data_IF_849027476346
#
_entry.id   IF_849027476346
#
_cell.length_a   1.000
_cell.length_b   1.000
_cell.length_c   1.000
_cell.angle_alpha   90.00
_cell.angle_beta   90.00
_cell.angle_gamma   90.00
#
_symmetry.space_group_name_H-M   'P 1'
#
loop_
_entity.id
_entity.type
_entity.pdbx_description
1 polymer ?
#
# COMPACT_ATOMS: atom_id res chain seq x y z
N UNK A 1 -27.45 -4.98 -13.15
CA UNK A 1 -26.66 -5.33 -12.16
C UNK A 1 -26.00 -5.99 -12.81
N UNK A 2 -26.42 -7.76 -13.53
CA UNK A 2 -26.08 -8.30 -14.17
C UNK A 2 -25.05 -8.51 -15.20
N UNK A 3 -25.06 -7.03 -15.74
CA UNK A 3 -24.45 -6.62 -17.33
C UNK A 3 -22.68 -6.63 -17.23
N UNK A 4 -23.12 -5.48 -15.89
CA UNK A 4 -22.07 -4.67 -15.18
C UNK A 4 -20.97 -5.93 -14.84
N UNK A 5 -21.59 -6.61 -14.42
CA UNK A 5 -20.52 -7.92 -14.07
C UNK A 5 -19.72 -8.90 -14.79
N UNK A 6 -20.84 -8.99 -15.69
CA UNK A 6 -20.27 -9.47 -17.02
C UNK A 6 -19.32 -8.68 -18.32
N UNK A 7 -19.31 -7.68 -17.94
CA UNK A 7 -18.18 -6.58 -18.93
C UNK A 7 -16.71 -6.64 -18.01
N UNK A 8 -17.33 -6.36 -16.63
CA UNK A 8 -15.82 -6.82 -15.91
C UNK A 8 -15.22 -7.60 -16.21
N UNK A 9 -15.57 -8.71 -15.99
CA UNK A 9 -15.11 -10.10 -15.89
C UNK A 9 -14.68 -10.11 -17.57
N UNK A 10 -15.24 -9.80 -18.98
CA UNK A 10 -14.61 -9.56 -20.00
C UNK A 10 -13.59 -8.86 -19.84
N UNK A 11 -13.36 -8.09 -19.57
CA UNK A 11 -12.09 -6.89 -19.49
C UNK A 11 -11.30 -7.49 -19.01
N UNK A 12 -10.98 -8.22 -17.80
CA UNK A 12 -9.94 -9.04 -16.66
C UNK A 12 -9.82 -9.81 -17.79
N UNK A 13 -10.25 -10.63 -18.42
CA UNK A 13 -9.81 -12.05 -18.94
C UNK A 13 -8.88 -11.46 -20.71
N UNK A 14 -9.80 -10.50 -21.22
CA UNK A 14 -9.51 -9.53 -22.59
C UNK A 14 -8.03 -8.88 -22.23
N UNK A 15 -7.88 -8.61 -21.23
CA UNK A 15 -6.43 -7.84 -21.32
C UNK A 15 -5.37 -8.65 -20.41
N UNK A 16 -5.44 -9.71 -19.99
CA UNK A 16 -4.54 -10.91 -19.12
C UNK A 16 -4.17 -11.78 -20.65
N UNK A 17 -4.57 -11.38 -21.13
CA UNK A 17 -3.90 -12.27 -22.75
C UNK A 17 -2.28 -11.63 -23.13
N UNK A 18 -2.22 -10.10 -22.89
CA UNK A 18 -0.94 -9.55 -23.27
C UNK A 18 0.31 -10.21 -22.27
N UNK A 19 -0.03 -10.66 -21.18
CA UNK A 19 0.90 -11.28 -20.53
C UNK A 19 1.85 -12.16 -21.05
N UNK A 20 1.17 -12.90 -21.64
CA UNK A 20 1.80 -14.28 -22.30
C UNK A 20 2.45 -13.70 -23.59
N UNK A 21 2.53 -12.73 -24.00
CA UNK A 21 3.56 -11.86 -25.15
C UNK A 21 4.19 -11.41 -24.65
N UNK A 22 4.72 -11.65 -23.39
CA UNK A 22 6.13 -11.15 -22.98
C UNK A 22 5.92 -9.68 -22.91
N UNK A 23 4.67 -8.75 -22.43
CA UNK A 23 4.65 -7.84 -21.62
C UNK A 23 3.96 -8.20 -20.52
N UNK A 24 4.83 -7.54 -19.44
CA UNK A 24 4.14 -8.31 -17.79
C UNK A 24 2.96 -7.03 -17.36
N UNK A 25 2.01 -6.85 -18.05
CA UNK A 25 1.32 -6.02 -17.92
C UNK A 25 0.45 -7.11 -17.50
N UNK A 26 -0.20 -7.66 -16.30
CA UNK A 26 -1.45 -7.75 -15.57
C UNK A 26 -2.89 -7.23 -15.83
N UNK A 27 -3.69 -7.77 -15.42
CA UNK A 27 -4.56 -6.84 -15.01
C UNK A 27 -4.45 -6.45 -12.90
N UNK A 28 -4.85 -5.60 -12.46
CA UNK A 28 -5.27 -5.59 -10.84
C UNK A 28 -6.63 -5.45 -10.83
N UNK A 29 -7.10 -6.20 -9.87
CA UNK A 29 -8.48 -5.48 -9.35
C UNK A 29 -8.56 -5.30 -7.78
N UNK A 30 -9.12 -3.73 -7.48
CA UNK A 30 -8.83 -3.01 -6.52
C UNK A 30 -9.91 -3.34 -5.84
N UNK A 31 -10.07 -3.77 -4.71
CA UNK A 31 -11.11 -3.71 -3.94
C UNK A 31 -11.61 -3.07 -2.61
N UNK A 32 -12.33 -2.60 -1.83
CA UNK A 32 -12.17 -1.80 -0.48
C UNK A 32 -11.88 -2.61 0.59
N UNK A 33 -12.83 -4.33 0.54
CA UNK A 33 -12.71 -5.17 1.95
C UNK A 33 -12.10 -6.30 1.27
N UNK A 34 -11.79 -7.01 2.51
CA UNK A 34 -11.29 -8.58 2.09
C UNK A 34 -12.52 -9.65 2.05
N UNK A 35 -13.46 -9.37 2.11
CA UNK A 35 -14.75 -10.30 1.86
C UNK A 35 -14.72 -9.94 0.24
N UNK A 36 -14.95 -8.79 -0.29
CA UNK A 36 -15.11 -9.03 -1.41
C UNK A 36 -14.02 -9.78 -2.44
N UNK A 37 -12.55 -9.48 -2.02
CA UNK A 37 -11.41 -10.49 -2.10
C UNK A 37 -11.04 -12.14 -2.09
N UNK A 38 -12.17 -12.49 -0.82
CA UNK A 38 -12.28 -13.39 -1.23
C UNK A 38 -13.31 -13.95 -1.94
N UNK A 39 -14.57 -13.17 -2.05
CA UNK A 39 -15.29 -13.63 -2.97
C UNK A 39 -14.89 -13.49 -4.65
N UNK A 40 -13.53 -12.89 -4.68
CA UNK A 40 -13.37 -12.64 -6.19
C UNK A 40 -12.27 -14.37 -6.30
N UNK A 41 -11.89 -14.67 -5.46
CA UNK A 41 -11.12 -15.69 -5.05
C UNK A 41 -11.47 -17.20 -5.38
N UNK A 42 -13.01 -17.05 -5.21
CA UNK A 42 -14.14 -18.41 -5.00
C UNK A 42 -14.60 -18.76 -6.29
N UNK A 43 -14.80 -16.96 -6.87
CA UNK A 43 -15.71 -17.26 -8.13
C UNK A 43 -14.39 -16.96 -9.46
N UNK A 44 -12.83 -17.23 -9.27
CA UNK A 44 -12.16 -16.80 -10.25
C UNK A 44 -11.05 -17.84 -9.76
N UNK A 45 -10.02 -18.80 -10.31
CA UNK A 45 -9.11 -19.83 -9.90
C UNK A 45 -7.82 -19.24 -10.43
N UNK A 46 -7.80 -18.43 -11.28
CA UNK A 46 -6.38 -17.79 -11.85
C UNK A 46 -5.73 -16.46 -10.92
N UNK A 47 -6.87 -16.00 -10.13
CA UNK A 47 -6.61 -14.87 -9.60
C UNK A 47 -5.57 -15.17 -8.00
N UNK A 48 -4.51 -13.82 -8.13
CA UNK A 48 -3.59 -13.99 -6.95
C UNK A 48 -3.49 -13.12 -6.62
N UNK A 49 -4.04 -13.05 -4.94
CA UNK A 49 -4.23 -12.23 -3.57
C UNK A 49 -2.86 -11.64 -3.26
N UNK A 50 -3.22 -10.03 -3.30
CA UNK A 50 -2.35 -9.44 -2.05
C UNK A 50 -3.33 -9.03 -1.10
N UNK A 51 -3.37 -9.70 0.36
CA UNK A 51 -4.03 -9.14 1.34
C UNK A 51 -2.72 -8.05 2.00
N UNK A 52 -3.92 -7.08 2.76
CA UNK A 52 -2.66 -6.21 3.91
C UNK A 52 -1.79 -7.00 4.34
N UNK A 53 -1.07 -6.43 5.07
CA UNK A 53 0.52 -6.62 5.99
C UNK A 53 -0.12 -7.65 7.13
N UNK A 54 -1.17 -6.91 8.06
CA UNK A 54 -1.79 -7.39 9.11
C UNK A 54 -2.57 -8.90 8.74
N UNK A 55 -2.63 -9.17 7.61
CA UNK A 55 -3.41 -10.44 7.16
C UNK A 55 -2.35 -11.52 7.54
N UNK A 56 -0.99 -11.39 7.50
CA UNK A 56 0.05 -12.50 7.31
C UNK A 56 0.39 -12.44 8.66
N UNK A 57 0.75 -13.55 9.30
CA UNK A 57 2.17 -14.04 10.29
C UNK A 57 3.13 -14.16 10.09
N UNK A 58 4.18 -13.13 10.89
CA UNK A 58 5.65 -13.49 10.56
C UNK A 58 6.61 -14.16 10.97
N UNK A 59 6.84 -15.29 10.30
CA UNK A 59 7.40 -15.96 10.50
C UNK A 59 8.87 -16.18 11.21
N UNK A 60 9.59 -14.57 11.58
CA UNK A 60 10.59 -14.85 12.77
C UNK A 60 10.09 -14.49 14.42
N UNK A 61 8.54 -14.00 13.99
CA UNK A 61 7.39 -13.69 15.28
C UNK A 61 6.43 -14.00 14.97
N UNK A 62 6.35 -15.42 15.43
CA UNK A 62 4.96 -15.71 15.05
C UNK A 62 3.59 -15.39 16.17
N UNK A 63 4.13 -14.01 17.14
CA UNK A 63 3.22 -13.21 18.34
C UNK A 63 2.83 -12.13 17.28
N UNK A 64 3.10 -11.74 16.04
CA UNK A 64 3.09 -10.59 15.40
C UNK A 64 2.93 -10.60 14.00
N UNK A 65 2.15 -9.56 13.67
CA UNK A 65 1.75 -9.81 12.14
C UNK A 65 2.81 -8.97 11.08
N UNK A 66 2.82 -9.13 9.86
CA UNK A 66 3.81 -8.71 9.04
C UNK A 66 4.30 -7.16 9.05
N UNK A 67 2.73 -6.39 9.59
CA UNK A 67 2.76 -4.91 9.46
C UNK A 67 4.06 -4.14 10.97
N UNK A 68 3.42 -5.06 12.21
CA UNK A 68 4.11 -4.90 13.13
C UNK A 68 5.45 -5.59 13.40
N UNK A 69 6.32 -6.06 12.22
CA UNK A 69 7.30 -7.46 12.34
C UNK A 69 8.39 -6.77 12.67
N UNK A 70 9.35 -7.07 13.71
CA UNK A 70 10.61 -6.58 13.80
C UNK A 70 11.22 -5.94 12.88
N UNK A 71 11.40 -6.69 11.04
CA UNK A 71 11.84 -6.33 10.01
C UNK A 71 11.10 -5.15 9.37
N UNK A 72 9.73 -4.54 10.20
CA UNK A 72 9.58 -2.98 10.10
C UNK A 72 10.58 -1.63 10.26
N UNK A 73 10.79 -2.55 11.59
CA UNK A 73 11.86 -1.27 12.43
C UNK A 73 13.03 -1.03 12.26
N UNK A 74 14.07 -2.70 11.86
CA UNK A 74 15.48 -2.73 11.12
C UNK A 74 15.59 -2.79 10.05
N UNK A 75 16.57 -2.51 9.14
CA UNK A 75 16.72 -2.55 7.80
C UNK A 75 17.63 -3.43 7.85
N UNK A 76 18.08 -4.33 8.49
CA UNK A 76 18.79 -5.41 8.52
C UNK A 76 18.30 -6.61 8.33
N UNK A 77 17.36 -6.56 9.91
CA UNK A 77 16.04 -7.63 9.44
C UNK A 77 15.52 -7.99 7.96
N UNK A 78 14.91 -6.71 7.77
CA UNK A 78 14.33 -6.56 6.52
C UNK A 78 14.98 -6.88 5.44
N UNK A 79 16.10 -6.98 4.97
CA UNK A 79 17.36 -7.27 4.27
C UNK A 79 17.12 -9.06 4.56
N UNK A 80 17.53 -9.79 5.81
CA UNK A 80 17.12 -10.87 6.11
C UNK A 80 16.40 -12.20 5.91
N UNK A 81 14.63 -11.58 6.27
CA UNK A 81 13.41 -11.43 5.38
C UNK A 81 13.37 -11.53 4.42
N UNK A 82 14.06 -10.83 3.32
CA UNK A 82 13.67 -11.00 2.35
C UNK A 82 14.57 -11.68 1.30
N UNK A 83 16.05 -12.02 1.73
CA UNK A 83 17.02 -13.23 1.55
C UNK A 83 16.69 -14.32 1.82
N UNK A 84 15.63 -14.73 3.02
CA UNK A 84 15.34 -15.95 3.21
C UNK A 84 14.39 -17.00 2.69
N UNK A 85 13.31 -15.94 1.79
CA UNK A 85 12.34 -15.87 1.03
C UNK A 85 10.95 -16.76 2.06
N UNK A 86 11.46 -16.87 3.55
CA UNK A 86 10.50 -17.30 4.63
C UNK A 86 9.07 -16.33 5.13
N UNK A 87 9.17 -15.31 4.46
CA UNK A 87 8.10 -14.25 4.90
C UNK A 87 6.97 -14.40 3.29
N UNK A 88 5.52 -15.18 4.29
CA UNK A 88 4.41 -14.93 3.55
C UNK A 88 3.76 -14.26 3.15
N UNK A 89 4.10 -12.33 3.37
CA UNK A 89 3.57 -11.60 2.84
C UNK A 89 4.49 -11.16 1.60
N UNK A 90 5.88 -11.44 1.83
CA UNK A 90 6.42 -11.33 0.36
C UNK A 90 5.97 -12.07 -0.71
N UNK A 91 6.14 -13.13 -0.14
CA UNK A 91 6.08 -14.51 -1.31
C UNK A 91 4.49 -13.92 -1.96
N UNK A 92 3.50 -13.98 -0.89
CA UNK A 92 2.25 -13.67 -1.44
C UNK A 92 2.30 -12.15 -2.44
N UNK A 93 3.21 -10.81 -2.41
CA UNK A 93 3.13 -9.82 -2.84
C UNK A 93 4.48 -10.16 -4.31
N UNK A 94 5.08 -11.24 -4.23
CA UNK A 94 5.83 -11.62 -5.75
C UNK A 94 5.11 -12.28 -6.34
N UNK A 95 3.81 -13.26 -5.65
CA UNK A 95 3.28 -13.77 -6.49
C UNK A 95 1.78 -12.81 -7.35
N UNK A 96 1.87 -12.11 -6.82
CA UNK A 96 0.49 -10.90 -6.97
C UNK A 96 1.29 -9.88 -8.34
N UNK A 97 2.61 -9.36 -8.22
CA UNK A 97 3.04 -8.62 -9.11
C UNK A 97 3.18 -9.68 -10.45
N UNK A 98 4.05 -11.18 -10.16
CA UNK A 98 4.34 -11.77 -11.35
C UNK A 98 3.10 -12.68 -12.40
N UNK A 99 1.55 -11.82 -11.40
CA UNK A 99 0.29 -12.91 -11.63
C UNK A 99 -0.26 -12.19 -12.87
N UNK A 100 -0.79 -13.01 -14.21
CA UNK A 100 -1.55 -12.18 -14.81
C UNK A 100 -3.11 -11.14 -14.48
N UNK A 101 -3.61 -12.38 -13.34
CA UNK A 101 -4.69 -11.26 -12.57
C UNK A 101 -4.52 -11.24 -11.38
N UNK A 102 -4.34 -10.34 -10.33
CA UNK A 102 -4.49 -9.74 -9.33
C UNK A 102 -5.66 -9.17 -8.49
N UNK A 103 -5.55 -9.25 -7.24
CA UNK A 103 -6.46 -8.68 -6.54
C UNK A 103 -5.97 -8.28 -5.60
N UNK A 104 -6.37 -7.15 -5.00
CA UNK A 104 -5.78 -6.39 -3.88
C UNK A 104 -6.59 -4.88 -3.34
N UNK A 105 -6.65 -4.99 -1.99
CA UNK A 105 -7.32 -3.63 -1.66
C UNK A 105 -6.64 -2.58 -2.31
N UNK A 106 -7.38 -1.46 -2.56
CA UNK A 106 -6.77 -0.12 -2.49
C UNK A 106 -5.59 0.37 -1.95
N UNK A 107 -5.64 0.29 -0.71
CA UNK A 107 -4.49 0.38 0.17
C UNK A 107 -3.24 -0.09 -0.05
N UNK A 108 -3.32 -1.03 -0.06
CA UNK A 108 -1.89 -2.08 -0.51
C UNK A 108 -1.63 -1.49 -1.91
N UNK A 109 -2.63 -1.30 -3.06
CA UNK A 109 -2.04 -0.93 -4.06
C UNK A 109 -0.80 0.78 -3.98
N UNK A 110 -2.08 1.76 -3.48
CA UNK A 110 -1.34 2.94 -3.09
C UNK A 110 -0.58 2.97 -2.43
N UNK A 111 -0.21 1.80 -1.40
CA UNK A 111 1.62 1.95 -0.62
C UNK A 111 2.40 1.20 -1.47
N UNK A 112 2.40 0.71 -2.95
CA UNK A 112 2.94 -0.08 -3.35
C UNK A 112 4.06 0.76 -4.43
N UNK A 113 5.35 0.87 -4.20
CA UNK A 113 6.42 1.80 -5.49
C UNK A 113 5.87 1.38 -6.45
N UNK A 114 6.14 3.11 -7.10
CA UNK A 114 5.40 3.01 -8.45
C UNK A 114 6.01 1.76 -9.53
N UNK A 115 6.85 1.55 -9.61
CA UNK A 115 7.55 0.74 -10.27
C UNK A 115 6.90 -1.08 -10.12
N UNK A 116 6.10 -1.10 -8.95
CA UNK A 116 5.37 -2.23 -8.69
C UNK A 116 3.82 -1.99 -9.16
N UNK A 117 3.20 -0.56 -9.54
CA UNK A 117 1.87 -0.27 -9.48
C UNK A 117 1.81 -0.86 -11.06
N UNK A 118 2.97 -0.86 -12.02
CA UNK A 118 2.30 -1.37 -13.64
C UNK A 118 1.59 -2.48 -13.97
N UNK A 119 0.38 -1.97 -14.52
CA UNK A 119 -0.64 -3.14 -14.87
C UNK A 119 -1.09 -2.34 -16.21
N UNK A 120 -1.64 -3.34 -16.93
CA UNK A 120 -2.30 -2.76 -18.36
C UNK A 120 -3.57 -2.20 -18.00
N UNK A 121 -4.51 -2.72 -17.13
CA UNK A 121 -5.63 -2.74 -16.38
C UNK A 121 -5.85 -2.81 -14.94
N UNK A 122 -6.55 -1.70 -14.76
CA UNK A 122 -7.30 -1.44 -13.18
C UNK A 122 -8.30 -1.45 -13.11
N UNK A 123 -8.93 -2.77 -12.50
CA UNK A 123 -10.36 -2.23 -12.53
C UNK A 123 -10.81 -2.15 -10.79
N UNK A 124 -11.55 -1.01 -10.46
CA UNK A 124 -11.80 -0.31 -9.56
C UNK A 124 -13.32 -1.15 -9.27
N UNK A 125 -12.89 -2.12 -8.38
CA UNK A 125 -14.93 -2.38 -7.71
C UNK A 125 -14.56 -1.90 -6.80
N UNK A 126 -16.20 -1.17 -6.33
CA UNK A 126 -16.53 -0.25 -5.54
C UNK A 126 -15.90 1.32 -5.68
N UNK A 127 -15.79 1.81 -7.15
CA UNK A 127 -15.24 3.11 -7.32
C UNK A 127 -15.85 4.22 -6.99
N UNK A 128 -17.07 4.24 -6.41
CA UNK A 128 -17.33 5.39 -5.19
C UNK A 128 -17.08 5.38 -4.06
N UNK A 129 -16.17 4.39 -3.48
CA UNK A 129 -15.23 4.21 -2.39
C UNK A 129 -13.90 5.04 -2.63
N UNK A 130 -13.62 5.36 -3.97
CA UNK A 130 -12.16 5.67 -4.44
C UNK A 130 -11.78 6.52 -3.73
N UNK A 131 -12.66 7.85 -4.10
CA UNK A 131 -12.73 9.46 -3.21
C UNK A 131 -12.16 8.99 -1.96
N UNK A 132 -13.20 8.47 -1.16
CA UNK A 132 -12.71 7.90 0.29
C UNK A 132 -11.38 7.76 0.63
N UNK A 133 -10.66 6.75 0.10
CA UNK A 133 -9.69 6.02 -0.14
C UNK A 133 -8.54 7.20 -0.61
N UNK A 134 -8.61 7.58 -1.47
CA UNK A 134 -7.85 8.78 -1.72
C UNK A 134 -7.48 9.52 -0.56
N UNK A 135 -8.73 10.26 -0.27
CA UNK A 135 -8.89 11.44 0.47
C UNK A 135 -8.19 10.82 1.82
N UNK A 136 -7.87 9.58 2.35
CA UNK A 136 -8.01 9.10 3.51
C UNK A 136 -5.99 8.71 3.63
N UNK A 137 -6.27 8.02 2.68
CA UNK A 137 -4.64 7.85 2.00
C UNK A 137 -3.62 9.06 1.80
N UNK A 138 -3.83 10.60 1.57
CA UNK A 138 -3.57 11.60 1.22
C UNK A 138 -3.76 12.64 2.28
N UNK A 139 -4.27 11.96 3.20
CA UNK A 139 -4.52 13.08 4.11
C UNK A 139 -3.58 12.86 5.56
N UNK A 140 -3.86 14.06 5.94
CA UNK A 140 -2.87 13.67 7.75
C UNK A 140 -3.36 14.74 8.55
N UNK A 141 -3.72 13.94 9.70
CA UNK A 141 -4.54 13.99 10.67
C UNK A 141 -3.63 14.69 11.86
N UNK A 142 -3.22 15.67 12.34
CA UNK A 142 -2.05 16.65 13.22
C UNK A 142 -2.71 17.04 14.40
N UNK A 143 -2.51 15.87 15.32
CA UNK A 143 -2.75 16.28 16.16
C UNK A 143 -2.33 17.79 17.36
N UNK A 144 -2.99 18.96 17.64
CA UNK A 144 -1.90 20.26 17.72
C UNK A 144 -1.76 19.81 18.99
N UNK A 145 -2.26 19.31 19.94
CA UNK A 145 -1.60 18.83 21.54
C UNK A 145 -0.12 18.62 21.56
N UNK A 146 0.06 17.25 19.99
CA UNK A 146 1.31 16.77 19.71
C UNK A 146 2.50 17.93 19.36
N UNK A 147 1.87 18.88 18.73
CA UNK A 147 2.73 19.89 18.05
C UNK A 147 3.30 21.15 18.81
N UNK A 148 2.52 21.40 19.98
CA UNK A 148 3.00 22.26 20.54
C UNK A 148 3.69 21.59 21.72
N UNK A 149 3.68 20.44 22.17
CA UNK A 149 4.63 19.49 22.62
C UNK A 149 6.41 19.89 22.02
N UNK A 150 6.09 19.98 20.56
CA UNK A 150 7.90 19.88 20.23
C UNK A 150 7.90 21.57 19.80
N UNK A 151 7.24 22.37 20.39
CA UNK A 151 7.22 24.06 19.66
C UNK A 151 7.21 23.98 18.09
N UNK A 152 6.49 23.44 17.86
CA UNK A 152 5.79 23.37 16.45
C UNK A 152 4.51 23.88 16.49
N UNK A 153 4.41 25.18 15.37
CA UNK A 153 3.00 25.52 15.33
C UNK A 153 2.64 25.15 13.95
N UNK A 154 1.37 24.83 14.09
CA UNK A 154 0.45 24.90 12.13
C UNK A 154 0.44 26.07 11.69
N UNK A 155 0.68 26.66 10.72
CA UNK A 155 1.05 28.03 9.29
C UNK A 155 -0.58 28.27 9.30
N UNK A 156 -1.45 29.26 10.12
CA UNK A 156 -2.74 29.43 9.93
C UNK A 156 -2.81 30.92 8.95
N UNK A 157 -3.07 30.43 8.21
CA UNK A 157 -3.37 31.10 6.51
C UNK A 157 -4.62 31.08 5.93
N UNK A 158 -4.90 31.97 5.15
CA UNK A 158 -6.24 32.17 4.39
C UNK A 158 -5.50 31.73 2.67
N UNK A 159 -4.43 31.72 2.67
CA UNK A 159 -3.62 31.60 1.41
C UNK A 159 -3.23 30.15 0.81
N UNK A 160 -3.50 29.73 -0.17
CA UNK A 160 -3.22 28.41 -0.01
C UNK A 160 -1.55 27.87 -0.35
N UNK A 161 -1.15 28.66 -1.24
CA UNK A 161 0.24 29.11 -1.54
C UNK A 161 1.16 29.14 -0.27
N UNK A 162 0.98 30.15 0.47
CA UNK A 162 1.58 30.39 1.96
C UNK A 162 1.24 29.24 2.51
N UNK A 163 -0.03 28.93 2.86
CA UNK A 163 0.12 27.67 3.44
C UNK A 163 0.39 26.66 2.97
N UNK A 164 1.10 25.81 2.10
CA UNK A 164 1.85 24.92 1.38
C UNK A 164 3.00 25.00 1.79
N UNK A 165 3.73 26.16 1.08
CA UNK A 165 5.19 26.68 1.16
C UNK A 165 5.38 26.52 3.01
N UNK A 166 4.21 26.86 4.02
CA UNK A 166 4.97 26.64 5.28
C UNK A 166 4.70 25.31 5.65
N UNK A 167 4.29 24.81 5.17
CA UNK A 167 3.66 23.29 5.95
C UNK A 167 4.89 22.03 5.33
N UNK A 168 5.62 22.59 3.98
CA UNK A 168 6.71 21.53 3.62
C UNK A 168 8.23 22.51 4.81
N UNK A 169 7.87 23.89 4.96
CA UNK A 169 8.44 23.78 6.46
C UNK A 169 8.59 23.53 7.48
N UNK A 170 7.98 23.12 8.01
CA UNK A 170 7.15 22.28 8.93
C UNK A 170 7.74 20.84 9.25
N UNK A 171 7.25 19.89 7.47
CA UNK A 171 8.66 18.70 7.44
C UNK A 171 9.54 19.14 7.17
N UNK A 172 10.09 20.13 6.93
CA UNK A 172 12.20 20.34 6.97
C UNK A 172 12.66 20.32 8.67
N UNK A 173 11.62 20.80 9.28
CA UNK A 173 11.51 20.68 10.35
C UNK A 173 11.22 19.42 11.16
N UNK A 174 10.77 18.74 10.86
CA UNK A 174 10.69 17.47 11.55
C UNK A 174 11.58 16.60 10.71
N UNK A 175 11.96 16.20 9.84
CA UNK A 175 13.16 15.59 8.97
C UNK A 175 14.34 15.79 9.86
N UNK A 176 14.59 17.11 10.15
CA UNK A 176 15.72 17.75 10.39
C UNK A 176 15.72 17.33 12.12
N UNK A 177 14.78 17.12 12.97
CA UNK A 177 14.49 16.50 14.18
C UNK A 177 14.83 14.84 14.64
N UNK A 178 13.89 14.85 13.04
CA UNK A 178 13.77 12.87 13.24
C UNK A 178 15.08 12.24 13.11
N UNK A 179 16.06 13.20 12.25
CA UNK A 179 17.66 12.70 11.85
C UNK A 179 18.64 12.55 12.99
N UNK A 180 17.97 13.80 13.88
CA UNK A 180 18.77 14.41 15.36
C UNK A 180 18.89 13.36 16.31
N UNK A 181 17.38 12.76 16.42
CA UNK A 181 17.09 11.55 17.30
C UNK A 181 17.54 10.23 16.43
N UNK A 182 17.66 9.86 15.57
CA UNK A 182 18.28 8.61 14.98
C UNK A 182 19.75 8.60 15.30
N UNK A 183 20.63 10.18 15.29
CA UNK A 183 21.66 10.03 15.28
C UNK A 183 21.93 9.68 16.73
N UNK A 184 21.44 10.33 17.24
CA UNK A 184 21.42 10.13 19.31
C UNK A 184 20.55 8.53 19.31
N UNK A 185 20.57 7.58 18.36
CA UNK A 185 20.15 6.13 19.04
C UNK A 185 21.23 5.44 18.45
N UNK A 186 21.83 5.77 17.20
CA UNK A 186 22.88 5.03 17.03
C UNK A 186 24.28 5.26 17.53
N UNK A 187 24.01 6.20 18.92
CA UNK A 187 25.46 6.49 19.62
C UNK A 187 25.10 5.44 20.79
N UNK A 188 24.48 4.85 20.98
CA UNK A 188 24.06 3.75 21.99
C UNK A 188 23.71 2.39 21.67
#
# INVERSE_FOLDING_TARGET
>A
AYETTWEKNRLVYEYSDDFNNGKRYGTSILTTTKALQDQYLRDFKDIKPLKGKSSYICNLDKRSTADVAPCTFSTKLKKECWDCNSCDYYESRNKSISAKISIENYSSFFHKPDHLKHRKVIVCDEASELENVIVSRFSCNIELGKLFKYDLSLPYTKNSNLFFKRLIDLKNKLDSKHNEITRMLDKH
#
